data_IF_971191302098
#
_entry.id   IF_971191302098
#
_cell.length_a   1.000
_cell.length_b   1.000
_cell.length_c   1.000
_cell.angle_alpha   90.00
_cell.angle_beta   90.00
_cell.angle_gamma   90.00
#
_symmetry.space_group_name_H-M   'P 1'
#
loop_
_entity.id
_entity.type
_entity.pdbx_description
1 polymer ?
#
# COMPACT_ATOMS: atom_id res chain seq x y z
N UNK A 1 -13.89 -9.22 -13.97
CA UNK A 1 -12.46 -8.20 -12.86
C UNK A 1 -11.39 -9.43 -13.23
N UNK A 2 -10.43 -8.69 -13.60
CA UNK A 2 -8.92 -9.52 -13.44
C UNK A 2 -8.58 -8.96 -12.15
N UNK A 3 -8.25 -9.77 -11.15
CA UNK A 3 -7.24 -9.63 -10.30
C UNK A 3 -8.34 -10.16 -8.56
N UNK A 4 -8.47 -10.92 -7.64
CA UNK A 4 -8.69 -11.07 -6.82
C UNK A 4 -8.11 -10.34 -5.81
N UNK A 5 -7.66 -9.80 -6.05
CA UNK A 5 -6.12 -8.96 -4.69
C UNK A 5 -7.59 -7.81 -3.88
N UNK A 6 -7.13 -7.04 -3.25
CA UNK A 6 -8.21 -6.42 -1.94
C UNK A 6 -8.59 -5.26 -3.18
N UNK A 7 -8.52 -4.65 -3.96
CA UNK A 7 -9.32 -3.87 -4.96
C UNK A 7 -10.34 -4.51 -5.71
N UNK A 8 -10.22 -5.70 -6.65
CA UNK A 8 -11.03 -6.53 -6.97
C UNK A 8 -11.95 -7.02 -6.36
N UNK A 9 -11.56 -7.79 -5.02
CA UNK A 9 -12.23 -8.57 -4.58
C UNK A 9 -13.48 -7.91 -3.67
N UNK A 10 -13.01 -6.11 -3.29
CA UNK A 10 -13.76 -5.50 -2.62
C UNK A 10 -15.04 -5.03 -3.56
N UNK A 11 -14.44 -4.89 -4.97
CA UNK A 11 -15.59 -4.06 -5.84
C UNK A 11 -15.92 -5.01 -6.20
N UNK A 12 -15.95 -6.52 -6.35
CA UNK A 12 -16.46 -7.54 -6.35
C UNK A 12 -17.62 -7.54 -5.75
N UNK A 13 -17.76 -7.55 -3.58
CA UNK A 13 -18.33 -7.80 -2.98
C UNK A 13 -19.49 -6.57 -2.64
N UNK A 14 -19.42 -5.20 -3.78
CA UNK A 14 -19.92 -4.08 -3.15
C UNK A 14 -21.06 -4.37 -4.34
N UNK A 15 -20.36 -4.78 -5.61
CA UNK A 15 -21.62 -4.87 -7.13
C UNK A 15 -22.22 -5.97 -6.47
N UNK A 16 -21.76 -7.00 -6.19
CA UNK A 16 -22.73 -7.95 -5.86
C UNK A 16 -23.89 -8.28 -4.72
N UNK A 17 -23.70 -7.14 -3.64
CA UNK A 17 -24.58 -6.77 -2.49
C UNK A 17 -25.36 -5.92 -3.27
N UNK A 18 -25.02 -5.04 -4.20
CA UNK A 18 -26.34 -4.29 -5.15
C UNK A 18 -27.27 -5.09 -6.30
N UNK A 19 -26.85 -6.40 -6.00
CA UNK A 19 -27.38 -7.40 -7.11
C UNK A 19 -27.10 -7.66 -8.40
N UNK A 20 -25.79 -7.18 -8.41
CA UNK A 20 -24.95 -7.67 -10.02
C UNK A 20 -24.08 -9.01 -9.35
N UNK A 21 -23.61 -9.67 -11.01
CA UNK A 21 -23.04 -11.23 -10.59
C UNK A 21 -21.88 -11.08 -11.42
N UNK A 22 -20.69 -10.22 -10.62
CA UNK A 22 -19.72 -9.91 -11.34
C UNK A 22 -18.64 -11.22 -11.83
N UNK A 23 -18.27 -11.35 -12.22
CA UNK A 23 -16.82 -12.00 -12.60
C UNK A 23 -15.51 -12.26 -11.95
N UNK A 24 -14.83 -12.58 -11.07
CA UNK A 24 -13.18 -12.20 -10.75
C UNK A 24 -12.38 -13.20 -10.84
N UNK A 25 -11.36 -12.94 -12.07
CA UNK A 25 -10.24 -13.75 -12.46
C UNK A 25 -9.14 -13.72 -11.41
N UNK A 26 -8.96 -14.97 -11.17
CA UNK A 26 -7.60 -14.94 -10.45
C UNK A 26 -7.34 -16.56 -10.29
N UNK A 27 -6.02 -16.49 -10.51
CA UNK A 27 -5.40 -18.19 -10.04
C UNK A 27 -4.58 -18.34 -9.17
N UNK A 28 -4.52 -17.34 -8.44
CA UNK A 28 -3.46 -17.69 -7.29
C UNK A 28 -4.13 -17.50 -6.09
N UNK A 29 -4.94 -17.21 -5.54
CA UNK A 29 -5.77 -17.42 -4.17
C UNK A 29 -5.87 -18.80 -3.67
N UNK A 30 -5.72 -19.33 -2.46
CA UNK A 30 -5.06 -17.99 -0.96
C UNK A 30 -3.33 -18.49 -1.28
N UNK A 31 -3.07 -17.07 -1.44
CA UNK A 31 -1.32 -16.92 -1.28
C UNK A 31 -1.34 -16.00 -0.16
N UNK A 32 0.48 -15.99 0.32
CA UNK A 32 0.93 -14.67 0.63
C UNK A 32 1.50 -14.15 -0.25
N UNK A 33 1.07 -12.68 -0.38
CA UNK A 33 1.29 -11.61 -1.10
C UNK A 33 2.82 -10.96 -0.80
N UNK A 34 3.83 -10.82 -1.44
CA UNK A 34 4.96 -9.97 -0.73
C UNK A 34 4.66 -8.46 -0.42
N UNK A 35 4.61 -7.97 0.78
CA UNK A 35 4.15 -6.91 1.22
C UNK A 35 4.53 -6.87 2.78
N UNK A 36 4.25 -6.04 3.45
CA UNK A 36 4.29 -5.76 5.15
C UNK A 36 2.94 -6.22 5.51
N UNK A 37 2.27 -5.83 4.90
CA UNK A 37 0.76 -6.25 5.34
C UNK A 37 0.34 -5.09 6.84
N UNK A 38 1.02 -4.06 6.31
CA UNK A 38 0.21 -2.57 7.39
C UNK A 38 -1.26 -2.07 6.56
N UNK A 39 -1.70 -2.13 7.71
CA UNK A 39 -2.98 -1.42 7.07
C UNK A 39 -3.43 -0.22 8.09
N UNK A 40 -3.41 1.06 7.43
CA UNK A 40 -3.93 2.17 8.02
C UNK A 40 -4.86 2.55 9.30
N UNK A 41 -4.75 3.23 10.12
CA UNK A 41 -6.31 3.63 10.78
C UNK A 41 -7.30 4.09 9.69
N UNK A 42 -6.81 4.56 8.87
CA UNK A 42 -7.92 6.00 7.77
C UNK A 42 -8.39 4.54 7.10
N UNK A 43 -7.70 3.21 6.51
CA UNK A 43 -8.72 2.27 6.04
C UNK A 43 -9.09 1.33 7.23
N UNK A 44 -9.13 1.21 8.20
CA UNK A 44 -9.89 0.20 9.44
C UNK A 44 -10.87 1.30 9.65
N UNK A 45 -10.95 2.64 10.13
CA UNK A 45 -12.35 3.66 10.12
C UNK A 45 -13.02 3.61 9.05
N UNK A 46 -12.54 3.47 7.64
CA UNK A 46 -13.56 3.82 6.80
C UNK A 46 -13.94 2.68 6.40
N UNK A 47 -13.09 1.48 5.91
CA UNK A 47 -13.83 -0.15 5.75
C UNK A 47 -14.20 -0.82 6.70
N UNK A 48 -15.80 -0.69 6.99
CA UNK A 48 -16.06 -1.82 7.94
C UNK A 48 -15.80 -2.69 7.48
N UNK A 49 -15.95 -3.87 6.96
CA UNK A 49 -15.79 -4.96 6.46
C UNK A 49 -14.35 -5.39 6.88
N UNK A 50 -13.34 -5.06 7.16
CA UNK A 50 -12.16 -4.93 7.71
C UNK A 50 -12.59 -5.89 9.16
N UNK A 51 -13.38 -5.24 9.45
CA UNK A 51 -13.52 -5.60 11.33
C UNK A 51 -14.44 -6.91 11.69
N UNK A 52 -15.16 -7.49 9.92
CA UNK A 52 -15.03 -9.22 10.45
C UNK A 52 -14.16 -9.64 9.65
N UNK A 53 -12.88 -9.14 9.44
CA UNK A 53 -11.48 -10.20 9.47
C UNK A 53 -11.12 -11.06 10.43
N UNK A 54 -11.46 -12.72 10.34
CA UNK A 54 -11.19 -13.87 11.22
C UNK A 54 -9.98 -13.56 12.33
N UNK A 55 -9.02 -12.86 11.48
CA UNK A 55 -7.42 -12.67 12.48
C UNK A 55 -7.67 -11.98 13.58
N UNK A 56 -6.73 -12.38 14.73
CA UNK A 56 -6.23 -11.45 15.74
C UNK A 56 -5.72 -10.25 14.86
N UNK A 57 -6.01 -9.34 15.43
CA UNK A 57 -5.35 -7.90 14.84
C UNK A 57 -4.17 -7.85 15.37
N UNK A 58 -2.76 -8.27 15.37
CA UNK A 58 -1.84 -7.25 15.82
C UNK A 58 -1.86 -5.62 15.89
N UNK A 59 -1.89 -5.04 17.36
CA UNK A 59 -2.26 -3.81 17.14
C UNK A 59 -0.90 -3.15 17.02
N UNK A 60 -0.95 -2.51 16.34
CA UNK A 60 0.43 -1.64 16.46
C UNK A 60 0.40 0.14 16.71
N UNK A 61 0.61 -0.17 18.73
CA UNK A 61 0.80 1.43 18.79
C UNK A 61 2.05 2.05 19.06
N UNK A 62 2.86 1.53 18.80
CA UNK A 62 4.42 1.35 18.43
C UNK A 62 5.00 1.39 17.64
N UNK A 63 6.11 2.38 17.10
CA UNK A 63 6.77 1.81 16.33
C UNK A 63 7.98 2.63 16.09
N UNK A 64 9.03 1.64 16.18
CA UNK A 64 10.79 2.53 16.15
C UNK A 64 11.06 2.77 14.98
N UNK A 65 10.94 4.23 14.57
CA UNK A 65 11.86 4.64 13.96
C UNK A 65 13.16 4.87 14.16
N UNK A 66 14.38 4.63 13.23
CA UNK A 66 15.61 4.29 13.16
C UNK A 66 15.74 5.37 12.03
N UNK A 67 16.82 6.62 11.89
CA UNK A 67 17.33 7.27 11.27
C UNK A 67 18.33 6.97 10.47
N UNK A 68 19.07 7.95 9.48
CA UNK A 68 20.02 6.82 8.53
C UNK A 68 20.89 6.91 9.25
N UNK A 69 21.71 7.73 10.43
CA UNK A 69 22.70 7.06 10.98
C UNK A 69 22.16 6.09 12.53
N UNK A 70 21.56 5.69 12.91
CA UNK A 70 21.06 5.01 13.51
C UNK A 70 20.73 5.54 14.84
N UNK A 71 20.19 6.68 14.89
CA UNK A 71 19.17 7.14 16.16
C UNK A 71 17.87 6.96 16.14
N UNK A 72 17.41 6.62 16.85
CA UNK A 72 16.30 5.73 17.03
C UNK A 72 14.62 6.64 18.62
N UNK A 73 13.97 6.43 17.92
CA UNK A 73 12.91 6.65 18.45
C UNK A 73 11.64 5.65 18.60
N UNK A 74 10.91 5.17 19.80
CA UNK A 74 9.69 4.66 19.94
C UNK A 74 8.60 6.04 19.63
N UNK A 75 7.79 6.09 19.17
CA UNK A 75 6.73 6.69 18.64
C UNK A 75 5.49 5.85 18.95
N UNK A 76 4.40 6.11 20.08
CA UNK A 76 3.31 5.75 20.18
C UNK A 76 2.25 6.59 19.66
N UNK A 77 0.84 5.85 19.35
CA UNK A 77 -0.50 6.38 18.86
C UNK A 77 -1.27 6.11 19.73
N UNK A 78 -2.29 6.74 20.06
CA UNK A 78 -3.86 6.58 20.84
C UNK A 78 -4.73 5.69 20.13
N UNK A 79 -4.53 5.08 18.75
CA UNK A 79 -5.01 4.70 17.74
C UNK A 79 -4.25 3.36 16.95
N UNK A 80 -4.34 2.39 16.69
CA UNK A 80 -3.82 1.62 16.06
C UNK A 80 -3.97 1.38 15.05
N UNK A 81 -2.79 1.21 13.73
CA UNK A 81 -2.22 0.52 12.56
C UNK A 81 -2.95 -0.91 13.02
N UNK A 82 -2.76 -1.68 12.24
CA UNK A 82 -3.14 -3.26 12.25
C UNK A 82 -2.01 -4.10 11.06
N UNK A 83 -1.70 -4.88 11.28
CA UNK A 83 -0.75 -5.70 10.63
C UNK A 83 -1.22 -7.38 10.41
N UNK A 84 -1.65 -7.36 9.22
CA UNK A 84 -1.98 -8.98 8.80
C UNK A 84 -1.25 -9.31 7.48
N UNK A 85 -1.27 -11.02 8.03
CA UNK A 85 -0.99 -11.56 6.68
C UNK A 85 -2.16 -11.33 5.31
N UNK A 86 -1.07 -11.16 4.04
CA UNK A 86 -2.09 -11.08 2.72
C UNK A 86 -3.19 -12.30 2.53
N UNK A 87 -2.46 -13.60 2.98
CA UNK A 87 -2.73 -14.96 2.54
C UNK A 87 -4.32 -14.81 3.66
N UNK A 88 -4.79 -14.46 4.14
CA UNK A 88 -5.47 -14.20 5.44
C UNK A 88 -6.73 -13.03 4.79
N UNK A 89 -6.14 -11.69 4.84
CA UNK A 89 -6.73 -10.96 4.54
C UNK A 89 -7.79 -10.80 2.86
N UNK A 90 -6.99 -11.14 1.98
CA UNK A 90 -6.79 -11.19 0.60
C UNK A 90 -7.85 -12.58 0.73
N UNK A 91 -7.38 -13.74 1.24
CA UNK A 91 -8.32 -14.73 0.70
C UNK A 91 -9.79 -14.20 1.89
N UNK A 92 -9.88 -13.39 3.22
CA UNK A 92 -10.98 -12.80 3.36
C UNK A 92 -11.76 -12.11 2.40
N UNK A 93 -11.29 -10.81 1.68
CA UNK A 93 -12.02 -9.73 1.31
C UNK A 93 -12.68 -10.64 -0.23
N UNK A 94 -12.11 -12.16 -0.54
CA UNK A 94 -12.58 -12.59 -1.83
C UNK A 94 -13.63 -13.34 -1.41
N UNK A 95 -13.66 -14.53 0.07
CA UNK A 95 -14.83 -15.19 0.44
C UNK A 95 -16.06 -14.25 0.81
N UNK A 96 -15.58 -13.21 1.04
CA UNK A 96 -16.49 -12.29 1.02
C UNK A 96 -17.22 -11.69 -0.05
N UNK A 97 -16.66 -11.36 -1.17
CA UNK A 97 -17.22 -11.51 -2.35
C UNK A 97 -17.85 -12.59 -3.08
N UNK A 98 -17.23 -13.59 -2.74
CA UNK A 98 -17.80 -14.96 -3.61
C UNK A 98 -19.28 -15.34 -2.36
N UNK A 99 -19.42 -15.27 -1.49
CA UNK A 99 -20.48 -15.34 -0.31
C UNK A 99 -21.78 -14.41 -0.59
N UNK A 100 -21.31 -13.11 -1.13
CA UNK A 100 -21.94 -11.82 -1.88
C UNK A 100 -22.97 -11.99 -3.37
N UNK A 101 -22.29 -13.56 -4.30
CA UNK A 101 -22.37 -13.82 -5.41
C UNK A 101 -21.52 -13.64 -6.57
N UNK A 102 -20.51 -13.15 -6.07
CA UNK A 102 -19.23 -13.13 -7.10
C UNK A 102 -19.27 -14.62 -7.71
N UNK A 103 -18.88 -14.62 -9.15
CA UNK A 103 -18.70 -15.94 -9.64
C UNK A 103 -16.83 -15.73 -9.65
N UNK A 104 -16.02 -17.04 -8.98
CA UNK A 104 -14.36 -16.73 -8.81
C UNK A 104 -14.39 -17.79 -9.72
N UNK A 105 -13.62 -17.26 -11.49
CA UNK A 105 -12.65 -18.32 -12.04
C UNK A 105 -11.21 -18.70 -11.68
N UNK A 106 -10.97 -19.48 -11.14
CA UNK A 106 -9.49 -19.53 -10.61
C UNK A 106 -8.80 -20.24 -11.55
N UNK A 107 -8.65 -19.03 -13.14
CA UNK A 107 -7.93 -19.21 -13.89
C UNK A 107 -7.13 -18.06 -14.11
N UNK A 108 -5.84 -18.03 -14.98
CA UNK A 108 -5.00 -17.01 -15.21
C UNK A 108 -4.99 -16.57 -16.84
N UNK A 109 -5.83 -15.29 -16.63
CA UNK A 109 -5.69 -14.32 -17.65
C UNK A 109 -4.33 -14.11 -18.42
N UNK A 110 -4.08 -13.90 -19.49
CA UNK A 110 -3.04 -14.27 -20.55
C UNK A 110 -3.19 -13.08 -21.47
N UNK A 111 -4.23 -12.64 -21.97
CA UNK A 111 -4.64 -11.76 -22.80
C UNK A 111 -5.97 -10.84 -22.79
N UNK A 112 -6.18 -10.07 -23.00
CA UNK A 112 -7.44 -9.05 -23.11
C UNK A 112 -7.59 -7.91 -24.58
N UNK A 113 -8.68 -8.40 -25.12
CA UNK A 113 -8.91 -7.36 -26.64
C UNK A 113 -10.50 -7.13 -26.64
N UNK A 114 -10.12 -5.93 -27.13
CA UNK A 114 -11.76 -5.43 -27.56
C UNK A 114 -12.04 -5.22 -28.43
N UNK A 115 -13.18 -6.01 -29.24
CA UNK A 115 -13.61 -6.65 -30.56
C UNK A 115 -14.77 -6.39 -30.30
N UNK A 116 -15.77 -5.94 -31.27
CA UNK A 116 -16.96 -6.17 -31.49
C UNK A 116 -17.89 -5.62 -30.22
N UNK A 117 -17.78 -4.63 -29.56
CA UNK A 117 -17.97 -3.71 -28.52
C UNK A 117 -18.11 -4.71 -27.29
N UNK A 118 -17.39 -5.69 -27.34
CA UNK A 118 -17.01 -6.96 -26.31
C UNK A 118 -15.82 -6.64 -25.93
N UNK A 119 -15.39 -7.10 -24.70
CA UNK A 119 -14.28 -7.58 -24.16
C UNK A 119 -13.94 -9.29 -24.28
N UNK A 120 -12.64 -9.49 -24.77
CA UNK A 120 -12.14 -10.74 -25.13
C UNK A 120 -11.51 -11.47 -23.86
N UNK A 121 -11.88 -11.84 -22.93
CA UNK A 121 -10.61 -12.35 -21.56
C UNK A 121 -10.12 -13.62 -21.96
N UNK A 122 -8.85 -13.44 -22.71
CA UNK A 122 -7.98 -15.07 -22.56
C UNK A 122 -7.65 -15.31 -22.12
N UNK A 123 -7.97 -16.93 -21.37
CA UNK A 123 -7.23 -17.20 -20.09
C UNK A 123 -6.26 -18.78 -20.65
N UNK A 124 -5.32 -19.68 -20.00
CA UNK A 124 -5.11 -20.76 -20.92
C UNK A 124 -5.61 -21.29 -21.17
N UNK A 125 -7.37 -21.40 -20.56
CA UNK A 125 -8.21 -22.35 -21.44
C UNK A 125 -9.31 -22.37 -21.95
N UNK A 126 -9.43 -21.12 -21.92
CA UNK A 126 -10.75 -20.48 -23.05
C UNK A 126 -10.55 -18.90 -22.68
N UNK A 127 -11.09 -18.65 -23.36
CA UNK A 127 -11.75 -17.26 -23.97
C UNK A 127 -13.54 -16.96 -23.78
N UNK A 128 -13.85 -15.91 -22.30
CA UNK A 128 -14.63 -15.57 -22.06
C UNK A 128 -15.08 -13.95 -22.61
N UNK A 129 -16.20 -13.90 -22.46
CA UNK A 129 -16.80 -12.33 -23.17
C UNK A 129 -17.28 -11.46 -22.03
N UNK A 130 -16.89 -10.23 -22.63
CA UNK A 130 -17.80 -9.21 -21.32
C UNK A 130 -17.85 -7.96 -21.93
N UNK A 131 -18.69 -7.26 -21.62
CA UNK A 131 -19.16 -5.42 -21.70
C UNK A 131 -18.19 -4.93 -21.04
N UNK A 132 -17.83 -5.10 -20.35
CA UNK A 132 -17.21 -3.69 -18.94
C UNK A 132 -15.89 -5.29 -18.20
N UNK A 133 -14.78 -4.21 -18.41
CA UNK A 133 -13.80 -5.21 -17.97
C UNK A 133 -13.23 -4.35 -16.85
N UNK A 134 -12.75 -4.88 -15.63
CA UNK A 134 -12.04 -3.98 -14.44
C UNK A 134 -10.44 -4.56 -14.43
N UNK A 135 -9.65 -3.65 -14.54
CA UNK A 135 -8.34 -4.33 -14.17
C UNK A 135 -7.62 -3.97 -13.03
N UNK A 136 -7.61 -4.66 -12.02
CA UNK A 136 -7.43 -4.94 -10.56
C UNK A 136 -6.17 -6.01 -10.31
N UNK A 137 -5.27 -6.25 -11.12
CA UNK A 137 -3.94 -7.06 -11.33
C UNK A 137 -3.09 -6.40 -11.00
N UNK A 138 -3.19 -5.55 -10.43
CA UNK A 138 -2.08 -5.19 -9.55
C UNK A 138 -0.85 -4.32 -10.47
N UNK A 139 0.44 -4.45 -9.43
CA UNK A 139 1.87 -3.16 -10.85
C UNK A 139 1.96 -3.79 -11.84
N UNK A 140 1.93 -5.42 -12.12
CA UNK A 140 2.11 -5.70 -13.15
C UNK A 140 0.80 -6.18 -14.60
N UNK A 141 -0.39 -5.35 -14.14
CA UNK A 141 -1.34 -5.39 -15.05
C UNK A 141 -1.44 -5.55 -16.35
N UNK A 142 -1.73 -7.36 -16.90
CA UNK A 142 -2.25 -6.83 -18.27
C UNK A 142 -3.20 -6.21 -18.90
N UNK A 143 -4.43 -5.89 -18.10
CA UNK A 143 -5.06 -5.03 -18.38
C UNK A 143 -5.01 -3.80 -18.81
N UNK A 144 -3.86 -3.04 -17.84
CA UNK A 144 -3.47 -1.87 -17.98
C UNK A 144 -2.50 -1.31 -19.09
N UNK A 145 -1.83 -2.50 -19.26
CA UNK A 145 -0.71 -2.88 -20.48
C UNK A 145 -1.22 -2.71 -21.63
N UNK A 146 -2.55 -3.43 -21.76
CA UNK A 146 -3.17 -3.43 -23.10
C UNK A 146 -3.69 -1.96 -23.48
N UNK A 147 -4.49 -0.97 -22.15
CA UNK A 147 -5.11 -0.14 -22.26
C UNK A 147 -4.92 1.17 -22.36
N UNK A 148 -3.78 1.54 -21.51
CA UNK A 148 -2.95 2.66 -21.62
C UNK A 148 -1.12 2.31 -21.54
N UNK A 149 -0.60 1.05 -21.78
CA UNK A 149 0.97 0.58 -21.82
C UNK A 149 0.64 0.29 -19.94
N UNK A 150 2.21 -0.54 -19.65
CA UNK A 150 2.81 -0.92 -18.46
C UNK A 150 3.16 0.42 -17.90
N UNK A 151 2.91 0.41 -16.39
CA UNK A 151 3.42 1.63 -15.91
C UNK A 151 5.13 1.74 -15.99
N UNK A 152 5.52 2.91 -16.51
CA UNK A 152 6.91 3.23 -16.93
C UNK A 152 8.05 2.60 -15.53
N UNK A 153 8.72 1.87 -16.03
CA UNK A 153 9.90 1.73 -15.54
C UNK A 153 10.68 2.76 -14.08
N UNK A 154 10.63 4.11 -14.54
CA UNK A 154 11.15 4.92 -13.89
C UNK A 154 9.88 5.22 -12.61
N UNK A 155 8.65 4.75 -12.73
CA UNK A 155 7.59 4.98 -12.26
C UNK A 155 7.43 3.87 -10.80
N UNK A 156 8.18 2.45 -10.82
CA UNK A 156 8.24 1.21 -10.16
C UNK A 156 9.25 1.57 -9.58
N UNK A 157 9.26 1.03 -8.25
CA UNK A 157 10.16 0.76 -7.01
C UNK A 157 10.00 -0.35 -6.98
N UNK A 158 11.12 -0.96 -6.48
CA UNK A 158 11.92 -2.56 -5.93
C UNK A 158 11.52 -2.30 -4.67
N UNK A 159 11.15 -3.94 -3.95
CA UNK A 159 10.67 -4.34 -2.68
C UNK A 159 11.39 -5.63 -2.92
N UNK A 160 12.52 -5.97 -1.54
CA UNK A 160 13.21 -7.42 -0.99
C UNK A 160 12.87 -7.60 0.06
N UNK A 161 12.55 -9.23 0.17
CA UNK A 161 12.34 -9.27 1.67
C UNK A 161 12.31 -11.04 2.07
N UNK A 162 11.68 -10.91 3.25
CA UNK A 162 11.89 -12.46 3.69
C UNK A 162 10.43 -12.58 4.32
N UNK A 163 9.91 -13.79 4.93
CA UNK A 163 9.10 -14.07 6.45
C UNK A 163 9.88 -14.75 6.74
N UNK A 164 9.86 -14.73 8.41
CA UNK A 164 10.48 -15.20 8.94
C UNK A 164 9.99 -15.63 10.34
N UNK A 165 10.63 -16.52 11.59
CA UNK A 165 10.20 -15.98 12.82
C UNK A 165 11.41 -15.71 14.07
N UNK A 166 11.03 -15.61 14.80
CA UNK A 166 11.83 -14.89 15.53
C UNK A 166 11.22 -15.42 17.37
N UNK A 167 12.53 -15.79 18.28
CA UNK A 167 12.48 -16.47 19.14
C UNK A 167 11.84 -15.50 20.65
N UNK A 168 12.00 -13.98 19.84
CA UNK A 168 11.94 -12.50 20.95
C UNK A 168 10.67 -12.26 20.60
N UNK A 169 10.12 -11.08 21.32
CA UNK A 169 8.61 -10.10 20.67
C UNK A 169 9.45 -8.89 20.19
N UNK A 170 9.12 -8.90 18.53
CA UNK A 170 9.56 -7.96 18.08
C UNK A 170 8.76 -6.89 17.72
N UNK A 171 9.16 -5.66 17.55
CA UNK A 171 8.27 -4.67 17.71
C UNK A 171 8.48 -3.86 16.29
N UNK A 172 7.37 -3.14 16.03
CA UNK A 172 7.10 -3.04 14.32
C UNK A 172 8.38 -1.48 14.37
N UNK A 173 8.97 -1.26 13.56
CA UNK A 173 10.16 -1.30 13.05
C UNK A 173 10.10 -0.25 11.46
N UNK A 174 10.82 0.79 11.65
CA UNK A 174 10.80 1.55 10.13
C UNK A 174 12.50 2.08 10.30
N UNK A 175 13.02 2.08 9.41
CA UNK A 175 14.68 1.93 9.16
C UNK A 175 14.76 2.91 7.86
N UNK A 176 15.48 4.05 7.67
CA UNK A 176 15.50 4.90 6.97
C UNK A 176 16.85 4.83 6.67
N UNK A 177 17.68 5.01 5.48
CA UNK A 177 19.01 4.84 4.79
C UNK A 177 19.43 6.04 4.32
N UNK A 178 21.06 6.53 4.03
CA UNK A 178 21.66 7.77 3.45
C UNK A 178 21.67 7.65 2.11
N UNK A 179 21.76 6.18 1.25
CA UNK A 179 22.03 6.17 0.07
C UNK A 179 20.60 5.30 -0.89
N UNK A 180 19.36 5.17 -0.14
CA UNK A 180 18.37 4.65 -0.77
C UNK A 180 17.08 6.10 -0.32
N UNK A 181 16.14 6.16 -1.54
CA UNK A 181 15.13 6.75 -1.17
C UNK A 181 14.35 5.87 -0.71
N UNK A 182 13.70 5.26 0.27
CA UNK A 182 13.46 4.07 0.60
C UNK A 182 13.13 4.06 2.61
N UNK A 183 12.75 2.93 2.29
CA UNK A 183 12.80 2.24 4.18
C UNK A 183 12.82 0.83 4.11
N UNK A 184 13.98 0.09 5.05
CA UNK A 184 13.39 -1.75 5.69
C UNK A 184 12.35 -1.52 6.44
N UNK A 185 11.50 -2.40 6.71
CA UNK A 185 10.41 -2.29 7.64
C UNK A 185 10.68 -3.76 8.37
N UNK A 186 10.18 -3.89 9.68
CA UNK A 186 10.10 -5.25 10.16
C UNK A 186 8.23 -5.07 11.16
N UNK A 187 7.44 -5.80 10.53
CA UNK A 187 5.86 -5.70 10.46
C UNK A 187 6.16 -7.46 11.25
N UNK A 188 5.87 -6.76 12.55
CA UNK A 188 5.67 -8.70 13.21
C UNK A 188 3.44 -9.03 13.41
N UNK A 189 3.35 -10.00 12.41
CA UNK A 189 2.66 -10.99 12.49
C UNK A 189 1.85 -11.70 13.86
N UNK A 190 0.33 -12.22 13.57
CA UNK A 190 0.49 -12.94 14.44
C UNK A 190 1.64 -14.30 14.93
N UNK A 191 1.83 -14.69 13.97
CA UNK A 191 3.09 -16.22 13.87
C UNK A 191 4.01 -15.99 12.83
N UNK A 192 4.63 -14.90 12.29
CA UNK A 192 5.60 -14.41 11.55
C UNK A 192 5.88 -13.17 11.21
N UNK A 193 7.53 -12.65 11.13
CA UNK A 193 7.15 -11.67 10.72
C UNK A 193 7.84 -11.19 9.74
N UNK A 194 6.64 -10.25 8.77
CA UNK A 194 7.50 -10.02 7.38
C UNK A 194 8.30 -8.80 7.66
N UNK A 195 9.59 -9.09 6.69
CA UNK A 195 10.75 -7.78 7.18
C UNK A 195 11.31 -7.97 5.72
N UNK A 196 11.54 -6.64 5.12
CA UNK A 196 11.70 -6.63 4.04
C UNK A 196 12.26 -4.76 4.10
N UNK A 197 12.62 -4.39 2.52
CA UNK A 197 12.70 -2.78 1.67
C UNK A 197 12.25 -2.44 0.89
N UNK A 198 12.01 -1.83 0.82
CA UNK A 198 11.64 -1.11 -0.56
C UNK A 198 12.09 -0.01 -0.96
N UNK A 199 12.58 0.38 -2.12
CA UNK A 199 13.40 1.64 -2.60
C UNK A 199 12.73 1.96 -4.21
N UNK A 200 12.99 3.60 -4.07
CA UNK A 200 12.29 4.23 -5.44
C UNK A 200 13.26 4.09 -7.00
N UNK A 201 14.38 3.85 -6.37
CA UNK A 201 15.30 3.77 -7.37
C UNK A 201 16.34 2.89 -6.50
N UNK A 202 17.51 2.36 -7.92
CA UNK A 202 18.34 1.36 -7.64
C UNK A 202 18.35 0.06 -8.78
N UNK A 203 18.78 -1.00 -8.09
CA UNK A 203 18.92 -2.25 -8.55
C UNK A 203 18.54 -3.24 -7.91
N UNK A 204 18.89 -4.73 -8.16
CA UNK A 204 18.38 -5.67 -7.71
C UNK A 204 19.63 -6.40 -6.41
N UNK A 205 21.15 -6.23 -6.56
CA UNK A 205 22.05 -6.11 -6.23
C UNK A 205 21.86 -5.34 -4.97
N UNK A 206 21.96 -3.98 -5.16
CA UNK A 206 21.76 -2.78 -4.31
C UNK A 206 21.10 -3.23 -2.89
N UNK A 207 19.79 -3.39 -3.38
CA UNK A 207 18.77 -3.34 -2.62
C UNK A 207 19.03 -5.18 -1.68
N UNK A 208 19.73 -5.91 -2.22
CA UNK A 208 19.72 -7.45 -1.42
C UNK A 208 20.86 -7.00 -0.86
N UNK A 209 21.90 -6.47 -1.01
CA UNK A 209 23.43 -6.06 0.17
C UNK A 209 22.53 -5.34 1.31
N UNK A 210 21.65 -3.84 1.01
CA UNK A 210 21.39 -3.32 2.41
C UNK A 210 20.72 -4.02 3.31
N UNK A 211 19.36 -5.00 2.61
CA UNK A 211 18.85 -5.61 3.16
C UNK A 211 19.45 -7.01 4.17
N UNK A 212 20.71 -6.99 3.41
CA UNK A 212 21.31 -8.67 4.30
C UNK A 212 21.95 -7.70 5.43
N UNK A 213 22.70 -6.62 5.00
CA UNK A 213 23.43 -5.81 6.22
C UNK A 213 22.40 -4.97 7.84
N UNK A 214 20.41 -4.90 7.21
CA UNK A 214 19.93 -4.55 8.15
C UNK A 214 19.31 -6.15 8.55
N UNK A 215 19.66 -7.01 7.94
CA UNK A 215 18.94 -8.53 8.73
C UNK A 215 20.28 -8.37 9.94
N UNK A 216 21.22 -8.68 9.21
CA UNK A 216 22.58 -9.08 10.32
C UNK A 216 22.68 -8.18 11.29
N UNK A 217 22.46 -6.59 11.18
CA UNK A 217 22.68 -5.57 12.37
C UNK A 217 21.39 -5.70 13.50
N UNK A 218 20.14 -5.86 12.83
CA UNK A 218 19.10 -5.64 13.76
C UNK A 218 18.74 -7.07 14.09
N UNK A 219 18.83 -8.30 13.26
CA UNK A 219 18.18 -10.02 13.30
C UNK A 219 19.01 -10.85 13.29
N UNK A 220 20.04 -10.79 13.99
CA UNK A 220 21.40 -12.42 13.90
C UNK A 220 20.52 -13.14 14.33
N UNK A 221 19.57 -13.37 14.99
CA UNK A 221 19.00 -15.17 15.52
C UNK A 221 17.79 -15.37 15.14
N UNK A 222 17.12 -14.71 13.82
CA UNK A 222 15.63 -14.93 13.44
C UNK A 222 16.04 -16.00 12.36
N UNK A 223 14.91 -16.92 12.59
CA UNK A 223 14.96 -18.11 11.39
C UNK A 223 13.66 -17.79 9.77
N UNK A 224 14.72 -17.65 9.07
CA UNK A 224 14.23 -16.79 7.35
C UNK A 224 13.59 -18.45 6.97
N UNK A 225 12.26 -17.81 6.93
CA UNK A 225 11.59 -19.21 5.84
C UNK A 225 11.31 -19.11 4.65
N UNK A 226 11.26 -18.21 3.87
CA UNK A 226 11.00 -17.73 2.84
C UNK A 226 11.58 -15.99 2.16
N UNK A 227 11.85 -16.33 0.61
CA UNK A 227 12.72 -14.75 0.37
C UNK A 227 11.57 -14.39 -0.53
N UNK A 228 11.49 -12.88 -0.64
CA UNK A 228 10.78 -12.73 -2.22
C UNK A 228 11.12 -11.49 -2.54
N UNK A 229 10.79 -10.90 -3.58
CA UNK A 229 10.84 -10.03 -4.67
C UNK A 229 9.70 -9.33 -5.04
N UNK A 230 9.39 -7.95 -4.89
CA UNK A 230 8.13 -7.69 -5.46
C UNK A 230 8.59 -6.22 -6.53
N UNK A 231 7.66 -5.54 -7.07
CA UNK A 231 7.99 -4.44 -7.70
C UNK A 231 6.35 -3.38 -7.19
N UNK A 232 6.15 -2.35 -6.88
CA UNK A 232 5.07 -1.41 -6.18
C UNK A 232 5.35 -0.12 -6.99
N UNK A 233 4.27 0.22 -7.68
CA UNK A 233 4.08 1.69 -8.34
C UNK A 233 4.28 2.72 -7.09
N UNK A 234 5.83 3.36 -7.49
CA UNK A 234 6.27 4.93 -6.89
C UNK A 234 6.11 6.04 -8.45
N UNK A 235 5.03 6.61 -8.10
CA UNK A 235 5.16 7.38 -9.32
C UNK A 235 5.93 8.47 -9.42
N UNK A 236 6.51 9.17 -10.03
CA UNK A 236 7.68 10.04 -10.06
C UNK A 236 7.27 11.49 -10.89
N UNK A 237 6.40 11.29 -11.92
CA UNK A 237 5.93 12.01 -12.50
C UNK A 237 4.87 12.58 -12.54
N UNK A 238 4.32 13.67 -11.24
CA UNK A 238 2.55 14.03 -11.41
C UNK A 238 1.62 13.64 -12.49
N UNK A 239 2.14 13.91 -13.69
CA UNK A 239 1.23 13.58 -14.71
C UNK A 239 1.26 12.49 -14.92
N UNK A 240 0.98 11.70 -14.48
CA UNK A 240 0.64 9.81 -14.45
C UNK A 240 -0.86 9.99 -14.11
N UNK A 241 -0.86 10.75 -12.94
CA UNK A 241 -2.17 10.70 -12.56
C UNK A 241 -3.24 11.97 -13.42
N UNK A 242 -3.00 12.07 -14.47
CA UNK A 242 -3.86 12.65 -15.31
C UNK A 242 -4.31 11.71 -16.89
N UNK A 243 -3.78 10.48 -16.69
CA UNK A 243 -4.07 9.70 -17.48
C UNK A 243 -5.32 9.00 -16.59
N UNK A 244 -6.60 8.44 -17.91
CA UNK A 244 -7.80 8.00 -17.54
C UNK A 244 -7.50 6.87 -16.77
N UNK A 245 -8.55 6.42 -15.69
CA UNK A 245 -8.56 5.54 -14.94
C UNK A 245 -9.83 4.77 -15.76
N UNK A 246 -10.56 5.40 -15.96
CA UNK A 246 -11.56 4.72 -16.54
C UNK A 246 -12.46 5.56 -17.74
N UNK A 247 -13.25 4.32 -18.87
CA UNK A 247 -14.15 4.88 -19.64
C UNK A 247 -15.33 4.18 -19.93
N UNK A 248 -15.77 4.21 -21.17
CA UNK A 248 -17.57 3.62 -20.96
C UNK A 248 -17.22 1.80 -20.81
N UNK A 249 -16.25 1.44 -21.13
CA UNK A 249 -16.30 -0.06 -21.14
C UNK A 249 -15.34 -0.53 -20.05
N UNK A 250 -14.29 0.04 -19.62
CA UNK A 250 -13.27 -0.21 -18.67
C UNK A 250 -13.14 0.61 -17.52
N UNK A 251 -12.10 0.00 -16.76
CA UNK A 251 -11.95 0.65 -15.29
C UNK A 251 -10.30 -0.12 -14.83
N UNK A 252 -9.77 0.89 -14.02
CA UNK A 252 -8.47 0.22 -13.98
C UNK A 252 -8.56 0.60 -12.15
N UNK A 253 -7.97 0.00 -11.37
CA UNK A 253 -8.18 -0.09 -9.89
C UNK A 253 -7.05 -0.44 -9.06
N UNK A 254 -6.68 0.21 -7.85
CA UNK A 254 -5.16 0.10 -7.03
C UNK A 254 -4.22 -0.12 -7.57
N UNK A 255 -3.47 -1.02 -7.03
CA UNK A 255 -2.05 -1.09 -8.09
C UNK A 255 -1.99 -0.96 -9.75
N UNK A 256 -2.59 -1.24 -10.24
CA UNK A 256 -3.13 -1.42 -11.71
C UNK A 256 -3.41 0.24 -12.28
N UNK A 257 -4.12 0.88 -11.56
CA UNK A 257 -4.36 2.23 -11.70
C UNK A 257 -2.99 3.24 -11.21
N UNK A 258 -1.89 2.47 -10.03
CA UNK A 258 -0.52 3.45 -10.05
C UNK A 258 -1.66 4.10 -8.69
N UNK A 259 -2.47 3.40 -7.40
CA UNK A 259 -2.83 4.48 -6.96
C UNK A 259 -2.52 3.70 -5.23
N UNK A 260 -1.22 4.06 -5.34
CA UNK A 260 -0.08 3.62 -4.33
C UNK A 260 0.66 4.83 -3.67
N UNK A 261 0.89 5.17 -2.40
CA UNK A 261 0.95 6.35 -1.83
C UNK A 261 3.05 6.66 -2.31
N UNK A 262 3.20 7.62 -2.99
CA UNK A 262 5.01 7.02 -3.18
C UNK A 262 5.79 7.22 -2.38
N UNK A 263 5.15 7.80 -1.30
CA UNK A 263 6.31 8.01 0.24
C UNK A 263 6.36 7.08 0.79
N UNK A 264 5.04 6.51 1.55
CA UNK A 264 5.09 5.29 2.51
C UNK A 264 4.37 3.68 2.14
N UNK A 265 4.64 3.73 0.47
CA UNK A 265 4.43 2.38 -0.17
C UNK A 265 3.23 1.41 0.02
N UNK A 266 2.30 2.84 0.68
CA UNK A 266 0.82 2.58 1.26
C UNK A 266 0.02 2.38 -0.15
N UNK A 267 -0.93 0.91 -0.69
CA UNK A 267 -1.52 0.83 -1.24
C UNK A 267 -2.51 -0.05 -1.21
N UNK A 268 -2.85 -0.80 0.29
CA UNK A 268 -4.44 -1.30 0.56
C UNK A 268 -5.40 -0.45 0.81
N UNK A 269 -4.84 0.65 1.33
CA UNK A 269 -5.93 1.52 1.66
C UNK A 269 -6.56 1.86 0.12
N UNK A 270 -6.00 2.31 -0.39
CA UNK A 270 -5.96 2.85 -1.73
C UNK A 270 -6.60 1.87 -2.87
N UNK A 271 -6.23 0.90 -2.50
CA UNK A 271 -6.89 -0.41 -3.21
C UNK A 271 -8.84 -0.97 -2.90
N UNK A 272 -9.03 -0.88 -1.57
CA UNK A 272 -10.37 -0.49 -1.32
C UNK A 272 -10.55 1.00 -1.76
N UNK A 273 -10.35 2.08 -1.62
CA UNK A 273 -10.73 2.94 -1.77
C UNK A 273 -11.40 3.58 -3.16
N UNK A 274 -10.81 2.89 -4.16
CA UNK A 274 -10.81 2.70 -5.37
C UNK A 274 -11.74 2.07 -5.84
N UNK A 275 -12.27 0.48 -4.97
CA UNK A 275 -13.13 -0.23 -5.29
C UNK A 275 -14.16 0.47 -4.58
N UNK A 276 -14.78 1.45 -3.66
CA UNK A 276 -15.58 2.09 -3.44
C UNK A 276 -16.22 2.96 -4.16
N UNK A 277 -15.26 3.64 -4.99
CA UNK A 277 -15.99 4.68 -5.91
C UNK A 277 -15.84 4.02 -7.05
N UNK A 278 -15.34 2.87 -7.42
CA UNK A 278 -15.57 2.28 -8.78
C UNK A 278 -16.96 1.66 -8.45
N UNK A 279 -17.39 0.89 -7.60
CA UNK A 279 -18.35 0.62 -7.22
C UNK A 279 -19.38 1.76 -7.57
N UNK A 280 -19.51 2.80 -7.18
CA UNK A 280 -20.36 3.96 -7.13
C UNK A 280 -21.03 4.54 -8.61
N UNK A 281 -19.57 4.74 -9.16
CA UNK A 281 -19.61 4.89 -10.91
C UNK A 281 -20.10 3.68 -11.14
N UNK A 282 -19.75 2.45 -11.36
CA UNK A 282 -20.67 1.49 -12.24
C UNK A 282 -22.12 1.56 -12.21
N UNK A 283 -22.38 0.95 -10.28
CA UNK A 283 -24.21 1.64 -9.77
C UNK A 283 -24.56 2.57 -10.55
N UNK A 284 -23.92 4.01 -10.73
CA UNK A 284 -24.59 5.19 -11.80
C UNK A 284 -24.77 4.81 -12.63
N UNK A 285 -24.12 4.06 -13.56
CA UNK A 285 -24.01 3.87 -14.78
C UNK A 285 -23.41 4.75 -15.55
N UNK A 286 -22.48 5.44 -15.17
CA UNK A 286 -21.80 6.28 -15.55
C UNK A 286 -19.93 5.89 -15.15
N UNK A 287 -19.23 5.04 -15.68
CA UNK A 287 -17.87 4.32 -15.04
C UNK A 287 -17.14 5.66 -15.33
N UNK A 288 -17.02 6.84 -16.36
CA UNK A 288 -15.87 7.45 -16.69
C UNK A 288 -16.07 8.71 -15.56
N UNK A 289 -17.23 8.82 -14.68
CA UNK A 289 -17.29 9.90 -13.03
C UNK A 289 -16.21 9.32 -12.74
N UNK A 290 -15.84 8.08 -12.29
CA UNK A 290 -14.58 7.47 -11.31
C UNK A 290 -13.29 8.52 -11.86
N UNK A 291 -13.31 8.83 -13.16
CA UNK A 291 -11.87 9.75 -12.95
C UNK A 291 -11.98 10.82 -11.71
N UNK A 292 -12.85 11.22 -12.21
CA UNK A 292 -13.15 12.93 -11.10
C UNK A 292 -13.14 12.22 -9.48
N UNK A 293 -13.88 11.01 -9.39
CA UNK A 293 -14.52 11.28 -8.18
C UNK A 293 -12.91 10.59 -7.20
N UNK A 294 -11.58 9.58 -8.18
CA UNK A 294 -10.60 9.50 -6.95
C UNK A 294 -10.02 10.94 -7.13
N UNK A 295 -9.73 11.59 -7.91
CA UNK A 295 -8.83 12.96 -7.90
C UNK A 295 -9.28 13.71 -6.89
N UNK A 296 -10.74 13.96 -6.73
CA UNK A 296 -11.07 14.91 -5.38
C UNK A 296 -11.11 14.02 -4.32
N UNK A 297 -11.31 12.62 -4.31
CA UNK A 297 -10.89 12.08 -3.16
C UNK A 297 -9.86 11.67 -2.42
N UNK A 298 -8.58 11.73 -2.83
CA UNK A 298 -7.36 11.31 -2.46
C UNK A 298 -6.15 11.68 -3.82
N UNK A 299 -6.81 11.91 -5.22
CA UNK A 299 -5.72 12.38 -5.57
C UNK A 299 -4.47 13.54 -5.88
N UNK A 300 -5.38 14.73 -4.86
CA UNK A 300 -4.21 15.63 -4.69
C UNK A 300 -3.18 15.07 -3.69
N UNK A 301 -3.56 13.97 -2.62
CA UNK A 301 -2.85 13.51 -1.42
C UNK A 301 -1.67 12.73 -2.46
N UNK A 302 -2.16 11.79 -3.60
CA UNK A 302 -1.06 11.25 -4.07
C UNK A 302 -0.16 12.12 -4.96
N UNK A 303 -0.39 12.62 -5.75
CA UNK A 303 0.50 14.36 -6.47
C UNK A 303 1.07 14.72 -5.46
N UNK A 304 0.71 15.57 -4.50
CA UNK A 304 1.57 16.02 -3.05
C UNK A 304 2.93 15.31 -2.92
N UNK A 305 2.44 13.65 -2.09
CA UNK A 305 3.41 12.52 -1.92
C UNK A 305 4.13 12.71 -3.07
N UNK A 306 3.31 12.17 -4.40
CA UNK A 306 4.64 12.03 -5.72
C UNK A 306 5.82 12.89 -6.02
N UNK A 307 5.28 14.34 -5.59
CA UNK A 307 5.81 15.79 -5.51
C UNK A 307 6.78 16.38 -4.30
N UNK A 308 6.40 15.87 -3.41
CA UNK A 308 7.34 15.78 -2.48
C UNK A 308 8.30 15.01 -1.65
N UNK A 309 8.10 13.64 -2.35
CA UNK A 309 9.17 12.40 -2.48
C UNK A 309 10.25 12.48 -2.09
N UNK A 310 11.30 13.29 -2.76
CA UNK A 310 12.21 13.15 -2.88
C UNK A 310 13.27 14.13 -1.45
N UNK A 311 11.93 15.25 -1.19
CA UNK A 311 12.22 16.15 0.22
C UNK A 311 11.98 15.29 1.16
N UNK A 312 10.96 14.78 1.08
CA UNK A 312 11.06 13.68 1.99
C UNK A 312 12.10 12.20 2.79
N UNK A 313 12.67 11.79 1.65
CA UNK A 313 13.72 11.06 1.82
C UNK A 313 15.28 11.82 1.57
N UNK A 314 15.28 13.14 2.11
CA UNK A 314 16.42 13.85 2.42
C UNK A 314 16.72 13.01 3.72
N UNK A 315 18.09 12.91 3.72
CA UNK A 315 18.82 12.19 4.80
C UNK A 315 18.84 13.00 6.15
N UNK A 316 19.36 14.12 5.60
CA UNK A 316 19.70 15.05 6.83
C UNK A 316 18.26 15.37 7.19
N UNK A 317 16.94 15.66 6.47
CA UNK A 317 15.55 16.02 6.70
C UNK A 317 15.59 14.32 7.38
N UNK A 318 15.64 13.22 7.64
CA UNK A 318 15.35 12.55 8.17
C UNK A 318 15.70 11.90 9.61
N UNK A 319 17.29 12.51 9.29
CA UNK A 319 18.07 12.86 10.67
C UNK A 319 17.58 13.73 11.71
N UNK A 320 17.61 14.87 11.10
CA UNK A 320 16.59 15.65 11.44
C UNK A 320 15.37 15.61 12.72
N UNK A 321 14.34 15.21 11.72
CA UNK A 321 13.06 14.48 12.24
C UNK A 321 12.78 13.59 13.29
N UNK A 322 13.85 12.58 13.27
CA UNK A 322 14.11 11.74 14.13
C UNK A 322 14.50 11.77 15.69
N UNK A 323 16.11 12.66 15.64
CA UNK A 323 16.42 13.18 16.51
C UNK A 323 14.99 14.42 17.27
N UNK A 324 14.34 15.15 16.80
CA UNK A 324 13.37 15.92 16.96
C UNK A 324 12.60 15.48 17.84
N UNK A 325 11.69 13.89 16.85
CA UNK A 325 10.87 13.27 17.62
C UNK A 325 11.69 12.62 19.18
N UNK A 326 12.98 12.27 19.09
CA UNK A 326 13.34 11.97 20.30
C UNK A 326 13.26 13.29 21.41
N UNK A 327 13.35 14.31 21.01
CA UNK A 327 12.91 15.54 22.36
C UNK A 327 11.47 16.15 22.18
N UNK A 328 10.72 15.50 21.36
CA UNK A 328 9.76 16.39 21.36
C UNK A 328 8.56 15.53 21.08
N UNK A 329 7.60 14.89 22.33
CA UNK A 329 6.81 14.13 22.25
C UNK A 329 5.39 14.54 21.05
N UNK A 330 5.24 15.85 21.29
CA UNK A 330 4.32 16.46 20.21
C UNK A 330 4.64 15.94 18.72
N UNK A 331 6.03 16.15 18.35
CA UNK A 331 6.34 15.37 16.78
C UNK A 331 6.65 14.39 16.62
N UNK A 332 7.03 13.52 17.99
CA UNK A 332 6.84 12.18 17.97
C UNK A 332 5.45 11.81 17.51
N UNK A 333 4.30 12.02 17.89
CA UNK A 333 3.40 11.86 17.92
C UNK A 333 3.00 12.10 16.66
N UNK A 334 3.19 13.32 15.67
CA UNK A 334 2.44 13.49 14.63
C UNK A 334 3.61 12.75 13.56
N UNK A 335 4.84 12.18 14.10
CA UNK A 335 5.31 10.95 13.05
C UNK A 335 4.49 9.86 12.97
N UNK A 336 4.43 9.19 14.43
CA UNK A 336 3.58 8.37 14.36
C UNK A 336 1.68 8.04 13.36
N UNK A 337 1.13 9.67 13.52
CA UNK A 337 0.02 9.72 12.87
C UNK A 337 0.17 9.94 11.44
N UNK A 338 1.02 10.47 11.25
CA UNK A 338 1.67 10.79 9.87
C UNK A 338 1.64 9.57 9.31
N UNK A 339 2.72 8.43 9.92
CA UNK A 339 3.10 7.08 9.41
C UNK A 339 1.46 6.16 9.11
N UNK A 340 0.67 6.20 9.84
CA UNK A 340 -0.54 5.69 9.94
C UNK A 340 -1.63 6.29 9.57
N UNK A 341 -0.94 7.64 8.14
CA UNK A 341 -2.06 8.12 7.45
C UNK A 341 -2.98 8.32 7.96
N UNK A 342 -3.13 9.06 8.94
CA UNK A 342 -4.36 10.12 9.93
C UNK A 342 -4.26 11.41 9.63
N UNK A 343 -2.78 11.85 9.07
CA UNK A 343 -2.48 12.96 8.41
C UNK A 343 -2.25 13.18 6.68
N UNK A 344 -3.52 13.66 5.97
CA UNK A 344 -2.75 13.04 4.69
C UNK A 344 -1.65 14.13 4.46
N UNK A 345 -0.56 13.75 3.20
CA UNK A 345 0.70 14.33 2.68
C UNK A 345 0.85 16.13 2.68
N UNK A 346 -0.89 16.45 1.98
CA UNK A 346 -1.06 17.49 1.61
C UNK A 346 -1.47 18.82 3.19
N UNK A 347 -1.80 18.13 4.33
CA UNK A 347 -2.20 18.37 5.22
C UNK A 347 -0.71 18.52 5.92
N UNK A 348 0.26 18.33 6.18
CA UNK A 348 1.49 17.89 6.91
C UNK A 348 2.18 19.34 7.26
N UNK A 349 2.18 20.53 6.38
CA UNK A 349 3.12 21.41 6.83
C UNK A 349 2.19 22.56 7.43
N UNK A 350 0.59 22.28 7.26
CA UNK A 350 -0.18 23.28 8.11
C UNK A 350 -0.25 22.12 9.54
N UNK A 351 0.31 21.06 9.60
CA UNK A 351 -0.09 20.68 11.07
C UNK A 351 0.92 20.94 11.65
N UNK A 352 2.44 21.02 11.08
CA UNK A 352 3.85 21.30 12.11
C UNK A 352 3.25 22.40 12.37
N UNK A 353 3.14 23.58 11.51
CA UNK A 353 3.24 24.68 11.85
C UNK A 353 1.78 25.53 13.03
N UNK A 354 1.09 24.40 12.88
CA UNK A 354 -0.04 24.80 14.32
C UNK A 354 0.75 24.52 15.50
N UNK A 355 1.69 22.93 15.35
CA UNK A 355 2.22 22.69 16.62
C UNK A 355 3.77 23.32 17.07
N UNK A 356 4.34 23.97 16.42
CA UNK A 356 5.71 24.33 16.31
C UNK A 356 6.09 24.96 17.55
N UNK A 357 5.24 26.06 18.28
CA UNK A 357 5.81 26.81 19.63
C UNK A 357 5.67 25.80 20.95
N UNK A 358 5.02 24.37 20.42
CA UNK A 358 5.23 23.57 21.88
C UNK A 358 6.00 22.19 21.07
N UNK A 359 6.72 21.92 19.99
CA UNK A 359 7.30 21.26 19.63
C UNK A 359 8.66 22.19 20.12
N UNK A 360 8.62 22.88 19.94
CA UNK A 360 9.72 24.08 20.02
C UNK A 360 10.31 24.36 21.44
N UNK A 361 9.41 24.47 22.22
CA UNK A 361 9.47 24.26 23.97
C UNK A 361 9.84 22.87 24.72
N UNK A 362 9.37 21.97 23.97
CA UNK A 362 9.90 20.47 24.26
C UNK A 362 11.08 20.40 23.50
N UNK A 363 11.10 20.78 22.95
CA UNK A 363 12.87 20.26 22.11
C UNK A 363 13.98 21.02 23.38
N UNK A 364 13.86 22.08 23.98
CA UNK A 364 14.56 23.36 24.67
C UNK A 364 14.87 22.29 25.54
N UNK A 365 13.58 21.92 26.30
CA UNK A 365 13.46 21.70 27.46
C UNK A 365 14.44 20.19 27.83
N UNK A 366 13.73 19.64 26.71
CA UNK A 366 14.93 18.34 26.68
C UNK A 366 16.44 18.49 26.70
N UNK A 367 16.65 19.05 25.95
CA UNK A 367 18.26 19.51 25.61
C UNK A 367 19.16 19.87 26.97
N UNK A 368 18.40 21.13 27.76
CA UNK A 368 18.78 21.65 28.61
C UNK A 368 18.89 20.11 30.25
N UNK A 369 17.91 18.99 29.59
CA UNK A 369 18.38 17.89 30.92
C UNK A 369 18.92 16.85 30.33
N UNK A 370 19.73 17.01 29.08
CA UNK A 370 20.67 15.82 28.40
C UNK A 370 21.99 16.46 28.41
#
# INVERSE_FOLDING_TARGET
MVGGGPAGAYLGFLLAKEGLKPIIFDHSHPREKPCGGGISILAIEKFKLLHESPEEKDLDYNIEFISPSGTSVITTGKKSGWILSRLILDKFLLDKAIEQGCTLIQEQVIDVQFKENLWNIRTKMQTYQAKFLVGADGVNSIVRKKILGPIPKQDLGICYGCFATSNKKEVTRIKYFEDIKGYAWCFPRHDHLSIGIGMAEGDTKKIKKIFNDFITSYYPDINIKSKWGAKIPIIKNPHFYDLPCADDNWMLIGDAAGHVDPITGEGISYALWSAELAAKAILKKDPKSFNEMWKKEYGDTLRTSCTSRDFFYNPKLLEYSIKLASKSKTFSTFLYEYTMNQIPSKDLIKRIIKDISKITKEYIFSSLRS
#
